data_IF_828749423212
#
_entry.id   IF_828749423212
#
_cell.length_a   1.000
_cell.length_b   1.000
_cell.length_c   1.000
_cell.angle_alpha   90.00
_cell.angle_beta   90.00
_cell.angle_gamma   90.00
#
_symmetry.space_group_name_H-M   'P 1'
#
loop_
_entity.id
_entity.type
_entity.pdbx_description
1 polymer ?
#
# COMPACT_ATOMS: atom_id res chain seq x y z
N UNK A 1 -42.44 12.17 -5.51
CA UNK A 1 -42.16 13.08 -6.58
C UNK A 1 -40.61 13.90 -5.53
N UNK A 2 -40.58 14.08 -4.29
CA UNK A 2 -39.20 14.55 -3.60
C UNK A 2 -38.21 13.93 -3.81
N UNK A 3 -38.06 12.23 -4.36
CA UNK A 3 -36.67 11.60 -4.84
C UNK A 3 -35.81 12.20 -5.29
N UNK A 4 -36.61 11.90 -7.04
CA UNK A 4 -35.68 12.47 -7.67
C UNK A 4 -35.07 13.50 -7.66
N UNK A 5 -35.50 14.71 -7.10
CA UNK A 5 -34.68 15.68 -7.11
C UNK A 5 -33.91 16.18 -5.83
N UNK A 6 -33.71 15.34 -4.73
CA UNK A 6 -32.70 15.33 -3.92
C UNK A 6 -31.72 14.35 -4.81
N UNK A 7 -31.85 13.22 -5.19
CA UNK A 7 -30.99 12.63 -6.25
C UNK A 7 -30.22 13.29 -7.02
N UNK A 8 -30.99 13.99 -7.70
CA UNK A 8 -30.20 15.17 -8.60
C UNK A 8 -29.42 16.03 -7.93
N UNK A 9 -29.78 16.72 -6.73
CA UNK A 9 -29.24 17.42 -5.88
C UNK A 9 -27.82 17.38 -5.19
N UNK A 10 -28.20 15.91 -4.51
CA UNK A 10 -27.11 15.01 -3.98
C UNK A 10 -25.74 14.47 -5.31
N UNK A 11 -26.23 14.51 -6.32
CA UNK A 11 -24.98 14.04 -7.88
C UNK A 11 -24.09 15.11 -7.87
N UNK A 12 -24.80 16.46 -8.08
CA UNK A 12 -24.49 17.59 -7.99
C UNK A 12 -23.29 17.74 -7.07
N UNK A 13 -23.88 18.36 -5.59
CA UNK A 13 -23.00 18.29 -4.76
C UNK A 13 -21.72 17.78 -4.30
N UNK A 14 -21.85 16.10 -5.17
CA UNK A 14 -20.58 15.50 -4.98
C UNK A 14 -19.50 15.55 -6.05
N UNK A 15 -20.76 15.96 -7.04
CA UNK A 15 -19.24 16.51 -8.20
C UNK A 15 -18.96 17.79 -7.84
N UNK A 16 -19.03 18.66 -7.44
CA UNK A 16 -18.71 20.02 -6.91
C UNK A 16 -17.65 19.86 -6.07
N UNK A 17 -17.82 18.65 -5.21
CA UNK A 17 -16.93 18.57 -3.74
C UNK A 17 -17.34 16.86 -3.65
N UNK A 18 -16.48 16.32 -4.62
CA UNK A 18 -15.88 15.24 -4.40
C UNK A 18 -15.87 14.45 -3.11
N UNK A 19 -14.99 15.13 -2.05
CA UNK A 19 -14.38 15.00 -1.02
C UNK A 19 -15.48 14.75 0.77
N UNK A 20 -16.99 15.58 0.05
CA UNK A 20 -18.02 15.29 1.22
C UNK A 20 -18.21 13.93 1.14
N UNK A 21 -18.18 13.63 2.40
CA UNK A 21 -18.04 12.21 2.64
C UNK A 21 -19.63 12.07 3.24
N UNK A 22 -20.24 13.07 3.80
CA UNK A 22 -21.69 13.01 4.21
C UNK A 22 -22.56 13.33 3.31
N UNK A 23 -22.44 13.63 2.31
CA UNK A 23 -23.39 13.93 0.99
C UNK A 23 -23.45 12.21 -0.04
N UNK A 24 -22.08 11.81 0.13
CA UNK A 24 -21.77 10.03 -0.60
C UNK A 24 -22.86 9.05 0.09
N UNK A 25 -22.49 9.62 1.73
CA UNK A 25 -23.15 8.39 2.57
C UNK A 25 -24.63 8.77 2.37
N UNK A 26 -25.23 9.92 2.14
CA UNK A 26 -26.77 9.92 2.00
C UNK A 26 -27.34 9.59 0.92
N UNK A 27 -26.28 9.61 -0.47
CA UNK A 27 -26.11 8.97 -1.43
C UNK A 27 -26.65 7.33 -1.67
N UNK A 28 -25.75 6.74 -1.22
CA UNK A 28 -25.93 5.56 -0.79
C UNK A 28 -26.74 5.00 -0.08
N UNK A 29 -27.34 5.81 0.52
CA UNK A 29 -28.80 5.74 1.53
C UNK A 29 -29.64 5.56 0.42
N UNK A 30 -29.93 6.55 0.19
CA UNK A 30 -31.18 6.86 -1.45
C UNK A 30 -31.03 5.63 -1.76
N UNK A 31 -29.44 4.90 -2.48
CA UNK A 31 -30.34 3.85 -3.53
C UNK A 31 -30.19 2.33 -2.97
N UNK A 32 -29.28 2.42 -1.41
CA UNK A 32 -29.79 1.35 -1.01
C UNK A 32 -31.25 0.84 -0.25
N UNK A 33 -32.27 1.96 -0.35
CA UNK A 33 -33.72 2.38 0.14
C UNK A 33 -34.64 1.71 -0.87
N UNK A 34 -33.82 1.59 -2.13
CA UNK A 34 -35.10 0.74 -2.86
C UNK A 34 -34.89 -0.97 -2.71
N UNK A 35 -34.16 -1.48 -1.79
CA UNK A 35 -34.17 -3.06 -1.10
C UNK A 35 -33.86 -3.82 -3.10
N UNK A 36 -33.07 -3.89 -3.51
CA UNK A 36 -32.82 -4.96 -4.37
C UNK A 36 -32.66 -6.32 -4.20
N UNK A 37 -33.59 -6.43 -5.41
CA UNK A 37 -33.90 -8.46 -5.26
C UNK A 37 -33.49 -8.52 -7.03
N UNK A 38 -33.19 -10.01 -7.31
CA UNK A 38 -33.24 -10.09 -8.80
C UNK A 38 -34.55 -9.54 -9.35
N UNK A 39 -35.44 -9.37 -9.13
CA UNK A 39 -36.67 -8.94 -9.78
C UNK A 39 -36.47 -7.70 -9.86
N UNK A 40 -35.65 -6.51 -9.34
CA UNK A 40 -36.19 -5.18 -9.38
C UNK A 40 -35.82 -4.65 -10.57
N UNK A 41 -36.68 -3.46 -10.93
CA UNK A 41 -36.59 -2.40 -11.86
C UNK A 41 -34.99 -2.60 -12.35
N UNK A 42 -34.10 -2.30 -13.48
CA UNK A 42 -33.20 -2.61 -14.16
C UNK A 42 -32.88 -1.53 -14.04
N UNK A 43 -33.34 -0.11 -13.95
CA UNK A 43 -32.93 1.27 -13.31
C UNK A 43 -32.68 1.14 -12.12
N UNK A 44 -32.95 0.37 -11.07
CA UNK A 44 -32.79 0.54 -9.65
C UNK A 44 -31.60 0.21 -9.02
N UNK A 45 -31.00 -1.07 -10.31
CA UNK A 45 -29.81 -1.65 -9.83
C UNK A 45 -28.92 -0.83 -10.48
N UNK A 46 -29.23 -0.19 -12.02
CA UNK A 46 -28.22 0.63 -11.81
C UNK A 46 -27.85 1.78 -11.58
N UNK A 47 -28.58 2.66 -10.85
CA UNK A 47 -27.99 3.18 -9.90
C UNK A 47 -27.87 3.29 -8.50
N UNK A 48 -27.89 2.02 -8.49
CA UNK A 48 -27.03 1.07 -6.99
C UNK A 48 -25.42 1.02 -7.78
N UNK A 49 -25.40 0.24 -8.52
CA UNK A 49 -24.03 0.34 -8.87
C UNK A 49 -23.26 1.47 -9.59
N UNK A 50 -23.79 2.40 -9.94
CA UNK A 50 -23.25 3.86 -10.14
C UNK A 50 -22.89 4.54 -9.10
N UNK A 51 -23.66 4.69 -7.88
CA UNK A 51 -23.19 5.00 -6.97
C UNK A 51 -21.73 4.37 -5.91
N UNK A 52 -22.60 3.14 -5.67
CA UNK A 52 -21.30 2.45 -5.52
C UNK A 52 -20.09 2.57 -6.23
N UNK A 53 -20.24 2.59 -7.39
CA UNK A 53 -18.65 2.61 -8.45
C UNK A 53 -17.96 4.14 -8.01
N UNK A 54 -19.03 4.87 -7.92
CA UNK A 54 -18.66 6.39 -8.01
C UNK A 54 -17.52 6.65 -6.46
N UNK A 55 -18.53 5.93 -5.17
CA UNK A 55 -18.60 6.08 -3.92
C UNK A 55 -17.19 5.85 -3.82
N UNK A 56 -16.96 4.52 -3.85
CA UNK A 56 -15.97 3.28 -3.97
C UNK A 56 -14.61 4.38 -4.48
N UNK A 57 -14.97 4.76 -5.80
CA UNK A 57 -13.25 5.14 -6.65
C UNK A 57 -12.97 6.27 -6.27
N UNK A 58 -13.71 6.77 -4.84
CA UNK A 58 -13.70 8.40 -3.99
C UNK A 58 -12.91 7.34 -2.97
N UNK A 59 -13.18 6.75 -2.04
CA UNK A 59 -13.48 6.58 -0.74
C UNK A 59 -13.23 5.06 -0.73
N UNK A 60 -11.84 4.65 -1.55
CA UNK A 60 -11.85 2.85 -1.48
C UNK A 60 -11.69 2.35 -0.81
N UNK A 61 -10.53 2.79 0.62
CA UNK A 61 -10.47 2.35 2.06
C UNK A 61 -11.64 1.85 2.87
N UNK A 62 -13.41 2.32 2.50
CA UNK A 62 -14.24 2.14 2.83
C UNK A 62 -14.81 0.44 3.10
N UNK A 63 -13.96 -0.56 3.29
CA UNK A 63 -14.07 -1.90 3.13
C UNK A 63 -15.32 -2.38 3.36
N UNK A 64 -16.30 -1.88 4.70
CA UNK A 64 -17.50 -2.05 4.81
C UNK A 64 -18.16 -1.63 3.81
N UNK A 65 -18.38 -1.06 2.79
CA UNK A 65 -19.34 -1.20 1.98
C UNK A 65 -18.39 -1.72 0.26
N UNK A 66 -17.21 -2.16 0.06
CA UNK A 66 -17.05 -3.23 -0.66
C UNK A 66 -17.72 -4.67 -0.37
N UNK A 67 -17.62 -4.99 1.15
CA UNK A 67 -18.90 -6.13 1.45
C UNK A 67 -20.34 -5.98 1.04
N UNK A 68 -20.42 -4.81 1.64
CA UNK A 68 -21.99 -4.50 0.84
C UNK A 68 -22.63 -4.92 -0.42
N UNK A 69 -21.52 -3.89 -1.52
CA UNK A 69 -21.77 -3.98 -2.69
C UNK A 69 -22.01 -5.60 -3.28
N UNK A 70 -20.72 -6.31 -2.71
CA UNK A 70 -20.47 -7.66 -2.74
C UNK A 70 -21.59 -8.76 -2.68
N UNK A 71 -22.47 -8.48 -1.67
CA UNK A 71 -23.55 -8.84 -1.46
C UNK A 71 -24.50 -8.77 -2.37
N UNK A 72 -24.76 -7.16 -2.46
CA UNK A 72 -25.76 -7.13 -3.73
C UNK A 72 -25.66 -7.11 -4.67
N UNK A 73 -24.07 -7.79 -5.25
CA UNK A 73 -23.96 -8.10 -6.77
C UNK A 73 -24.12 -9.92 -6.90
N UNK A 74 -23.76 -10.13 -5.80
CA UNK A 74 -24.28 -12.05 -5.16
C UNK A 74 -25.70 -12.03 -5.66
N UNK A 75 -26.56 -10.80 -5.15
CA UNK A 75 -28.06 -11.57 -4.96
C UNK A 75 -28.31 -11.03 -6.83
N UNK A 76 -28.17 -9.91 -6.79
CA UNK A 76 -28.38 -9.66 -8.20
C UNK A 76 -28.01 -10.52 -9.78
N UNK A 77 -26.46 -10.54 -9.58
CA UNK A 77 -25.77 -11.24 -10.74
C UNK A 77 -25.15 -12.57 -10.31
N UNK A 78 -25.60 -12.77 -8.84
CA UNK A 78 -24.77 -14.08 -8.27
C UNK A 78 -23.66 -14.45 -8.21
N UNK A 79 -22.95 -15.98 -8.18
CA UNK A 79 -21.66 -15.76 -7.26
C UNK A 79 -20.67 -14.73 -8.24
N UNK A 80 -20.95 -14.36 -9.76
CA UNK A 80 -19.81 -14.26 -10.76
C UNK A 80 -19.88 -12.26 -10.07
N UNK A 81 -20.80 -11.95 -9.69
CA UNK A 81 -20.66 -10.84 -9.77
C UNK A 81 -20.51 -10.13 -8.28
N UNK A 82 -20.91 -11.13 -7.03
CA UNK A 82 -20.25 -11.19 -6.25
C UNK A 82 -18.43 -10.93 -5.74
N UNK A 83 -17.93 -12.09 -6.82
CA UNK A 83 -16.76 -12.24 -7.10
C UNK A 83 -16.00 -11.04 -7.67
N UNK A 84 -16.22 -10.82 -8.59
CA UNK A 84 -15.87 -9.26 -9.30
C UNK A 84 -15.67 -8.25 -8.49
N UNK A 85 -16.85 -8.17 -7.53
CA UNK A 85 -16.59 -7.30 -6.59
C UNK A 85 -15.62 -7.97 -5.34
N UNK A 86 -15.60 -8.69 -4.77
CA UNK A 86 -14.35 -8.73 -4.07
C UNK A 86 -13.04 -8.60 -4.92
N UNK A 87 -13.11 -9.05 -6.20
CA UNK A 87 -11.49 -8.99 -6.95
C UNK A 87 -11.00 -7.14 -7.04
N UNK A 88 -12.14 -6.24 -7.25
CA UNK A 88 -11.89 -4.79 -7.29
C UNK A 88 -11.76 -4.59 -6.44
N UNK A 89 -12.45 -5.20 -5.21
CA UNK A 89 -12.18 -4.43 -3.30
C UNK A 89 -10.55 -4.54 -2.84
N UNK A 90 -10.49 -6.52 -3.41
CA UNK A 90 -8.87 -6.25 -2.47
C UNK A 90 -7.93 -5.96 -3.83
N UNK A 91 -7.82 -5.50 -4.82
CA UNK A 91 -7.01 -4.78 -5.74
C UNK A 91 -7.34 -3.03 -4.95
N UNK A 92 -8.38 -2.29 -4.96
CA UNK A 92 -8.42 -1.30 -4.44
C UNK A 92 -7.63 -1.53 -2.54
N UNK A 93 -7.99 -2.14 -1.89
CA UNK A 93 -7.62 -2.20 -0.41
C UNK A 93 -6.93 -3.37 -0.31
N UNK A 94 -5.54 -3.47 -0.60
CA UNK A 94 -4.79 -4.82 -0.86
C UNK A 94 -4.36 -5.15 0.77
N UNK A 95 -4.36 -4.17 1.37
CA UNK A 95 -4.19 -4.15 2.94
C UNK A 95 -5.35 -4.77 3.73
N UNK A 96 -6.39 -4.72 3.31
CA UNK A 96 -7.63 -4.89 4.62
C UNK A 96 -7.65 -6.23 4.81
N UNK A 97 -7.56 -6.96 5.77
CA UNK A 97 -7.15 -7.92 6.39
C UNK A 97 -8.82 -8.64 6.42
N UNK A 98 -9.87 -7.52 6.82
CA UNK A 98 -11.30 -7.74 6.67
C UNK A 98 -12.07 -8.49 5.57
N UNK A 99 -11.53 -7.81 4.69
CA UNK A 99 -11.86 -8.20 2.91
C UNK A 99 -11.28 -9.00 2.95
N UNK A 100 -10.45 -9.09 2.40
CA UNK A 100 -9.98 -10.55 2.57
C UNK A 100 -10.33 -11.72 3.07
N UNK A 101 -10.73 -11.81 4.58
CA UNK A 101 -11.41 -12.85 5.02
C UNK A 101 -13.00 -12.91 4.43
N UNK A 102 -13.38 -12.09 4.00
CA UNK A 102 -14.51 -11.67 3.82
C UNK A 102 -14.76 -12.74 2.17
N UNK A 103 -13.79 -12.24 1.51
CA UNK A 103 -13.78 -12.99 0.24
C UNK A 103 -13.46 -14.13 0.23
N UNK A 104 -12.58 -14.91 1.23
CA UNK A 104 -12.16 -16.05 1.41
C UNK A 104 -13.33 -17.10 1.73
N UNK A 105 -14.36 -16.10 3.06
CA UNK A 105 -15.17 -16.94 3.71
C UNK A 105 -16.46 -17.48 2.16
N UNK A 106 -16.52 -15.90 1.35
CA UNK A 106 -17.41 -16.19 -0.20
C UNK A 106 -16.99 -17.61 -1.04
N UNK A 107 -15.42 -17.67 -1.08
CA UNK A 107 -15.18 -18.22 -1.84
C UNK A 107 -14.78 -19.70 -1.33
N UNK A 108 -14.73 -20.15 -0.24
CA UNK A 108 -14.83 -21.47 0.40
C UNK A 108 -16.84 -22.13 1.17
N UNK A 109 -17.34 -20.98 0.85
CA UNK A 109 -18.44 -21.10 0.86
C UNK A 109 -19.36 -21.55 -0.80
N UNK A 110 -18.59 -20.87 -1.76
CA UNK A 110 -19.51 -20.97 -3.03
C UNK A 110 -18.85 -22.55 -4.49
N UNK A 111 -17.07 -22.23 -3.44
CA UNK A 111 -16.44 -23.10 -4.42
C UNK A 111 -16.03 -24.41 -4.26
N UNK A 112 -16.06 -25.71 -4.54
CA UNK A 112 -15.37 -26.60 -4.15
C UNK A 112 -14.01 -26.86 -4.63
N UNK A 113 -13.62 -26.35 -5.45
CA UNK A 113 -12.13 -26.28 -5.65
C UNK A 113 -11.26 -25.50 -4.92
N UNK A 114 -10.31 -26.74 -4.39
CA UNK A 114 -9.44 -26.51 -3.21
C UNK A 114 -7.89 -25.82 -4.25
N UNK A 115 -7.56 -25.73 -5.06
CA UNK A 115 -6.83 -25.42 -5.92
C UNK A 115 -6.55 -23.59 -5.94
N UNK A 116 -8.01 -23.33 -6.19
CA UNK A 116 -8.46 -21.64 -6.48
C UNK A 116 -8.23 -21.02 -5.31
N UNK A 117 -9.14 -21.79 -4.14
CA UNK A 117 -9.25 -21.56 -2.62
C UNK A 117 -7.76 -21.20 -2.43
N UNK A 118 -6.79 -22.15 -2.44
CA UNK A 118 -5.23 -22.13 -1.64
C UNK A 118 -4.78 -20.72 -2.61
N UNK A 119 -4.97 -20.80 -3.88
CA UNK A 119 -4.40 -19.77 -4.76
C UNK A 119 -4.94 -18.81 -4.12
N UNK A 120 -6.35 -18.05 -3.55
CA UNK A 120 -6.49 -17.56 -2.62
C UNK A 120 -6.00 -16.78 -1.44
N UNK A 121 -5.72 -18.07 -0.75
CA UNK A 121 -5.30 -17.53 0.51
C UNK A 121 -3.17 -17.03 0.40
N UNK A 122 -2.91 -18.20 -0.67
CA UNK A 122 -1.85 -17.42 -1.03
C UNK A 122 -1.65 -15.80 -1.38
N UNK A 123 -2.40 -15.67 -2.56
CA UNK A 123 -2.70 -13.86 -2.70
C UNK A 123 -2.98 -12.85 -1.61
N UNK A 124 -3.66 -13.57 -0.80
CA UNK A 124 -3.71 -13.08 0.32
C UNK A 124 -2.81 -12.50 1.33
N UNK A 125 -1.86 -13.57 1.57
CA UNK A 125 -0.39 -13.82 2.05
C UNK A 125 0.38 -12.89 2.23
N UNK A 126 0.54 -12.48 1.06
CA UNK A 126 1.57 -11.50 -0.04
C UNK A 126 0.83 -10.12 0.43
N UNK A 127 -0.25 -9.81 0.63
CA UNK A 127 -0.90 -7.93 1.15
C UNK A 127 -1.06 -8.48 2.46
N UNK A 128 -1.30 -9.30 3.39
CA UNK A 128 -1.60 -9.26 4.68
C UNK A 128 -1.29 -9.66 5.42
N UNK A 129 -0.20 -10.95 5.51
CA UNK A 129 0.21 -11.66 6.03
C UNK A 129 1.28 -11.21 7.16
N UNK A 130 1.99 -10.23 6.82
CA UNK A 130 2.82 -9.81 7.88
C UNK A 130 1.97 -8.40 8.95
N UNK A 131 1.01 -8.28 8.67
CA UNK A 131 0.20 -7.59 9.70
C UNK A 131 0.32 -8.18 11.27
N UNK A 132 0.30 -7.00 11.59
CA UNK A 132 0.50 -7.40 13.20
C UNK A 132 -0.88 -8.26 14.25
N UNK A 133 -1.66 -7.80 13.37
CA UNK A 133 -3.01 -8.44 13.92
C UNK A 133 -3.59 -9.14 12.75
N UNK A 134 -3.09 -9.79 11.90
CA UNK A 134 -3.08 -11.13 10.39
C UNK A 134 -3.82 -12.63 11.42
N UNK A 135 -3.57 -12.61 12.40
CA UNK A 135 -4.02 -13.78 13.33
C UNK A 135 -5.23 -14.89 12.43
N UNK A 136 -6.21 -13.65 12.36
CA UNK A 136 -7.61 -14.05 12.22
C UNK A 136 -7.52 -14.81 10.62
N UNK A 137 -6.72 -14.86 9.91
CA UNK A 137 -6.61 -14.80 8.45
C UNK A 137 -6.02 -15.87 8.22
N UNK A 138 -4.44 -16.03 8.97
CA UNK A 138 -3.64 -17.19 8.93
C UNK A 138 -4.84 -18.92 10.31
N UNK A 139 -5.35 -18.19 11.17
CA UNK A 139 -6.57 -19.26 11.77
C UNK A 139 -7.01 -19.67 9.94
N UNK A 140 -7.37 -19.44 9.98
CA UNK A 140 -8.43 -19.76 8.79
C UNK A 140 -7.56 -20.50 7.81
N UNK A 141 -6.30 -19.92 7.20
CA UNK A 141 -5.87 -20.42 6.29
C UNK A 141 -5.19 -21.86 6.93
N UNK A 142 -5.17 -21.86 8.35
CA UNK A 142 -4.27 -23.50 8.69
C UNK A 142 -5.70 -24.24 9.24
N UNK A 143 -6.76 -23.85 8.99
CA UNK A 143 -8.00 -24.58 9.61
C UNK A 143 -8.54 -25.26 7.80
N UNK A 144 -8.01 -24.30 6.44
CA UNK A 144 -7.91 -25.11 5.38
C UNK A 144 -7.07 -26.53 5.51
N UNK A 145 -6.05 -26.05 5.49
CA UNK A 145 -5.34 -27.28 5.56
C UNK A 145 -5.17 -28.21 6.23
N UNK A 146 -5.45 -27.86 7.69
CA UNK A 146 -5.72 -28.85 8.61
C UNK A 146 -7.05 -29.43 8.52
N UNK A 147 -7.99 -29.47 8.05
CA UNK A 147 -9.59 -30.11 8.35
C UNK A 147 -9.81 -30.42 6.72
N UNK A 148 -9.95 -29.38 5.93
CA UNK A 148 -10.02 -29.22 4.49
C UNK A 148 -9.57 -30.43 3.60
N UNK A 149 -8.06 -29.95 3.67
CA UNK A 149 -6.87 -30.63 2.72
C UNK A 149 -6.94 -31.49 3.08
N UNK A 150 -6.69 -31.95 4.34
CA UNK A 150 -6.51 -32.95 5.65
C UNK A 150 -4.44 -33.20 5.21
N UNK A 151 -4.16 -32.00 4.54
CA UNK A 151 -2.29 -32.59 4.50
C UNK A 151 -1.03 -31.96 5.55
N UNK A 152 -0.95 -33.00 6.29
CA UNK A 152 0.28 -32.52 7.37
C UNK A 152 1.76 -31.91 6.99
N UNK A 153 1.90 -32.42 5.57
CA UNK A 153 3.19 -31.75 5.01
C UNK A 153 3.16 -30.79 4.31
N UNK A 154 2.00 -29.92 3.83
CA UNK A 154 1.61 -28.56 3.75
C UNK A 154 1.25 -27.59 4.68
N UNK A 155 0.82 -28.39 6.24
CA UNK A 155 0.50 -27.67 7.42
C UNK A 155 1.99 -27.03 7.93
N UNK A 156 3.01 -28.59 7.95
CA UNK A 156 4.18 -28.27 8.48
C UNK A 156 4.56 -26.70 7.61
N UNK A 157 4.91 -27.02 6.49
CA UNK A 157 5.24 -25.88 5.78
C UNK A 157 4.68 -24.39 6.10
N UNK A 158 3.22 -24.28 5.90
CA UNK A 158 2.65 -23.42 6.30
C UNK A 158 2.73 -22.76 7.89
N UNK A 159 3.33 -23.62 8.49
CA UNK A 159 3.56 -23.47 10.23
C UNK A 159 5.17 -22.66 10.48
N UNK A 160 6.16 -23.36 9.31
CA UNK A 160 7.43 -23.33 9.33
C UNK A 160 7.11 -21.41 9.10
N UNK A 161 6.35 -20.78 8.11
CA UNK A 161 6.44 -19.52 7.61
C UNK A 161 5.96 -18.95 8.57
N UNK A 162 4.56 -19.11 9.36
CA UNK A 162 3.57 -18.61 10.38
C UNK A 162 4.31 -18.20 11.80
N UNK A 163 5.43 -18.97 11.88
CA UNK A 163 6.56 -18.82 12.98
C UNK A 163 7.45 -17.60 13.20
N UNK A 164 7.94 -17.53 12.48
CA UNK A 164 8.55 -16.12 11.83
C UNK A 164 8.39 -15.15 11.48
N UNK A 165 6.98 -14.98 11.83
CA UNK A 165 6.10 -13.64 11.58
C UNK A 165 5.88 -12.73 13.10
N UNK A 166 6.78 -12.02 13.25
CA UNK A 166 6.21 -10.99 14.90
C UNK A 166 4.86 -10.17 14.96
N UNK A 167 3.91 -11.21 14.91
CA UNK A 167 2.33 -10.95 14.91
C UNK A 167 1.99 -11.18 16.66
N UNK A 168 0.94 -10.57 16.88
CA UNK A 168 0.28 -10.51 18.40
C UNK A 168 -0.20 -11.88 18.78
N UNK A 169 -0.48 -12.77 18.29
CA UNK A 169 -0.93 -14.45 18.29
C UNK A 169 0.51 -14.96 18.08
N UNK A 170 1.52 -14.41 17.94
CA UNK A 170 2.53 -15.37 17.59
C UNK A 170 2.92 -16.66 18.67
N UNK A 171 2.64 -16.41 20.04
CA UNK A 171 2.83 -17.78 21.02
C UNK A 171 2.01 -18.83 20.74
N UNK A 172 0.70 -18.29 20.26
CA UNK A 172 -0.18 -19.57 20.34
C UNK A 172 0.43 -20.40 18.74
N UNK A 173 0.68 -19.81 17.76
CA UNK A 173 1.15 -20.73 16.53
C UNK A 173 2.23 -21.70 16.81
N UNK A 174 3.40 -20.78 17.41
CA UNK A 174 4.44 -21.70 17.99
C UNK A 174 3.72 -22.78 18.94
N UNK A 175 3.29 -22.82 20.02
CA UNK A 175 2.63 -23.74 20.31
C UNK A 175 2.00 -25.03 19.75
N UNK A 176 1.30 -24.71 18.68
CA UNK A 176 0.56 -25.35 17.28
C UNK A 176 2.04 -26.14 17.26
N UNK A 177 3.01 -25.53 16.38
CA UNK A 177 4.03 -25.82 15.47
C UNK A 177 5.43 -26.46 16.06
N UNK A 178 5.27 -26.48 17.63
CA UNK A 178 6.08 -27.17 18.16
C UNK A 178 5.48 -28.70 18.70
N UNK A 179 3.65 -28.78 18.68
CA UNK A 179 2.82 -30.03 18.89
C UNK A 179 3.36 -30.70 17.65
N UNK A 180 2.82 -30.31 16.31
CA UNK A 180 3.13 -31.00 15.41
C UNK A 180 4.66 -31.35 15.16
N UNK A 181 5.96 -30.92 15.20
CA UNK A 181 6.88 -31.21 15.43
C UNK A 181 7.60 -32.22 16.33
N UNK A 182 6.68 -32.55 17.13
CA UNK A 182 7.40 -33.23 18.70
C UNK A 182 6.18 -34.54 18.07
N UNK A 183 5.64 -34.74 16.92
CA UNK A 183 4.63 -35.91 16.47
C UNK A 183 5.19 -36.37 15.08
N UNK A 184 6.05 -35.16 14.51
CA UNK A 184 6.60 -35.69 13.19
C UNK A 184 7.90 -36.08 13.92
N UNK A 185 8.10 -37.17 12.72
CA UNK A 185 9.85 -37.38 12.47
C UNK A 185 10.63 -36.53 11.86
N UNK A 186 12.14 -36.33 13.09
CA UNK A 186 13.32 -35.42 12.64
C UNK A 186 13.46 -34.87 11.05
N UNK A 187 13.68 -36.16 10.50
CA UNK A 187 13.90 -35.94 8.92
C UNK A 187 12.81 -35.76 7.93
N UNK A 188 11.18 -35.43 8.57
CA UNK A 188 10.03 -35.41 7.94
C UNK A 188 9.66 -33.84 8.40
N UNK A 189 10.52 -33.21 9.72
CA UNK A 189 9.95 -32.18 10.12
C UNK A 189 10.70 -30.76 9.45
N UNK A 190 11.86 -30.78 8.75
CA UNK A 190 12.69 -29.91 8.20
C UNK A 190 12.56 -30.08 7.03
N UNK A 191 13.09 -29.10 5.85
CA UNK A 191 13.47 -29.31 4.40
C UNK A 191 14.90 -29.93 4.14
N UNK A 192 15.03 -30.95 3.32
CA UNK A 192 16.32 -31.60 2.87
C UNK A 192 17.82 -30.56 3.16
N UNK A 193 17.76 -29.24 2.84
CA UNK A 193 18.84 -28.64 3.53
C UNK A 193 19.17 -28.49 4.68
N UNK A 194 18.36 -28.06 5.65
CA UNK A 194 18.51 -28.05 7.36
C UNK A 194 18.61 -29.36 7.61
N UNK A 195 18.17 -30.28 7.44
CA UNK A 195 18.11 -31.68 7.49
C UNK A 195 19.99 -32.20 7.30
N UNK A 196 20.29 -31.89 6.06
CA UNK A 196 21.80 -31.97 5.84
C UNK A 196 23.00 -31.26 6.61
N UNK A 197 21.97 -29.83 7.19
CA UNK A 197 23.09 -28.95 8.06
C UNK A 197 23.21 -29.92 9.03
N UNK A 198 22.05 -30.25 9.97
CA UNK A 198 22.18 -30.97 10.87
C UNK A 198 22.63 -32.29 11.46
N UNK A 199 23.24 -33.33 10.20
CA UNK A 199 23.80 -34.39 9.96
C UNK A 199 25.40 -33.75 10.23
N UNK A 200 25.19 -32.70 9.66
CA UNK A 200 26.84 -32.30 9.16
C UNK A 200 27.24 -31.43 10.76
N UNK A 201 26.35 -30.97 11.40
CA UNK A 201 26.40 -30.30 12.81
C UNK A 201 26.72 -31.60 13.56
N UNK A 202 25.90 -32.90 13.81
CA UNK A 202 26.31 -33.71 15.05
C UNK A 202 27.21 -34.96 14.53
N UNK A 203 27.81 -34.89 12.94
CA UNK A 203 28.80 -35.40 12.61
C UNK A 203 30.35 -34.75 13.37
N UNK A 204 30.26 -33.48 13.33
CA UNK A 204 31.73 -32.63 13.85
C UNK A 204 31.61 -32.83 15.79
N UNK A 205 30.25 -32.95 16.23
CA UNK A 205 29.92 -32.86 17.86
C UNK A 205 29.67 -33.88 18.17
N UNK A 206 29.48 -34.91 17.83
CA UNK A 206 28.88 -36.28 18.35
C UNK A 206 29.70 -37.79 17.45
N UNK A 207 30.19 -36.80 16.41
CA UNK A 207 30.79 -38.46 14.94
C UNK A 207 29.67 -38.94 14.62
N UNK A 208 30.14 -39.74 13.95
CA UNK A 208 28.94 -41.41 12.93
C UNK A 208 28.53 -42.09 14.66
N UNK A 209 26.63 -41.23 14.33
CA UNK A 209 25.50 -41.96 15.05
C UNK A 209 25.07 -42.41 14.29
N UNK A 210 24.35 -43.54 14.83
CA UNK A 210 23.17 -44.37 13.81
C UNK A 210 22.23 -44.82 14.74
N UNK A 211 20.92 -44.72 13.85
CA UNK A 211 19.30 -45.52 14.49
C UNK A 211 19.12 -44.33 15.47
N UNK A 212 18.64 -45.42 16.60
CA UNK A 212 17.87 -44.50 17.85
C UNK A 212 18.83 -43.37 18.22
N UNK A 213 20.35 -43.22 18.52
CA UNK A 213 21.02 -42.04 18.72
C UNK A 213 21.28 -41.08 17.80
N UNK A 214 20.80 -41.58 16.25
CA UNK A 214 20.80 -40.18 15.52
C UNK A 214 19.71 -39.94 15.43
N UNK A 215 18.41 -40.67 15.55
CA UNK A 215 16.88 -39.93 15.94
C UNK A 215 17.34 -38.89 17.27
N UNK A 216 17.55 -39.29 18.28
CA UNK A 216 17.62 -38.44 19.62
C UNK A 216 18.66 -37.14 19.30
N UNK A 217 19.76 -37.37 18.52
CA UNK A 217 20.50 -36.32 18.18
C UNK A 217 19.56 -35.03 17.22
N UNK A 218 18.99 -35.61 16.05
CA UNK A 218 17.99 -35.06 15.77
C UNK A 218 17.16 -34.12 16.22
N UNK A 219 16.34 -34.81 16.69
CA UNK A 219 15.62 -34.18 17.59
C UNK A 219 16.21 -32.97 18.90
N UNK A 220 17.34 -33.00 19.34
CA UNK A 220 18.11 -31.92 20.03
C UNK A 220 18.35 -31.01 18.90
N UNK A 221 18.65 -30.99 18.25
CA UNK A 221 18.41 -29.97 17.05
C UNK A 221 17.86 -29.15 16.49
N UNK A 222 16.38 -29.82 16.16
CA UNK A 222 14.81 -29.87 16.05
C UNK A 222 14.63 -28.72 17.26
N UNK A 223 14.55 -29.45 18.53
CA UNK A 223 14.27 -28.63 19.67
C UNK A 223 15.07 -27.44 19.91
N UNK A 224 16.24 -27.72 19.87
CA UNK A 224 17.26 -25.96 19.70
C UNK A 224 16.79 -25.20 18.73
N UNK A 225 16.77 -25.49 17.46
CA UNK A 225 16.12 -24.69 16.22
C UNK A 225 14.98 -24.19 16.49
N UNK A 226 13.85 -25.04 17.04
CA UNK A 226 12.42 -24.57 17.82
C UNK A 226 12.70 -23.45 18.62
N UNK A 227 13.22 -23.99 19.70
CA UNK A 227 13.13 -23.21 20.57
C UNK A 227 14.01 -21.32 20.19
N UNK A 228 15.02 -20.95 19.12
CA UNK A 228 15.61 -20.12 18.40
C UNK A 228 14.90 -19.02 18.14
N UNK A 229 14.04 -20.00 17.23
CA UNK A 229 12.71 -19.54 16.07
C UNK A 229 11.59 -18.46 17.65
N UNK A 230 11.51 -19.24 18.47
CA UNK A 230 10.35 -18.77 19.28
C UNK A 230 11.06 -17.60 20.12
N UNK A 231 12.14 -17.20 20.59
CA UNK A 231 12.90 -16.30 21.16
C UNK A 231 12.90 -15.37 20.00
N UNK A 232 13.21 -15.29 19.00
CA UNK A 232 13.59 -14.29 17.90
C UNK A 232 12.45 -13.66 17.21
N UNK A 233 11.19 -14.55 16.94
CA UNK A 233 9.95 -13.92 17.14
C UNK A 233 9.53 -12.94 18.49
N UNK A 234 9.71 -13.56 19.66
CA UNK A 234 9.23 -13.09 20.80
C UNK A 234 9.60 -11.47 20.97
N UNK A 235 11.27 -11.73 20.27
CA UNK A 235 11.81 -10.38 20.73
C UNK A 235 11.77 -9.08 19.55
N UNK A 236 10.96 -10.22 18.43
CA UNK A 236 10.46 -8.78 17.44
C UNK A 236 8.90 -8.78 17.65
N UNK A 237 8.25 -9.14 18.11
CA UNK A 237 6.71 -9.03 18.91
C UNK A 237 6.65 -7.82 19.75
N UNK A 238 7.92 -8.13 21.30
CA UNK A 238 7.87 -7.07 21.89
C UNK A 238 8.81 -5.71 21.52
N UNK A 239 9.36 -5.82 20.87
CA UNK A 239 9.99 -4.34 20.30
C UNK A 239 8.59 -3.63 19.24
N UNK A 240 7.87 -4.20 18.68
CA UNK A 240 6.83 -3.94 17.93
C UNK A 240 5.41 -2.97 19.00
N UNK A 241 5.15 -4.13 20.04
CA UNK A 241 4.21 -4.02 20.97
C UNK A 241 4.32 -2.67 21.78
N UNK A 242 4.83 -1.74 21.95
CA UNK A 242 5.31 -0.41 21.86
C UNK A 242 4.59 0.44 21.12
N UNK A 243 4.38 0.01 19.79
CA UNK A 243 3.93 1.07 18.76
C UNK A 243 2.19 0.99 18.97
N UNK A 244 2.17 -0.83 18.49
CA UNK A 244 0.79 -1.65 18.28
C UNK A 244 0.25 -0.83 19.61
N UNK A 245 0.45 -1.01 20.66
CA UNK A 245 -0.55 -0.83 21.77
C UNK A 245 -1.28 0.67 22.19
N UNK A 246 -0.31 1.45 20.75
CA UNK A 246 -0.65 2.81 20.88
C UNK A 246 -1.72 3.12 19.53
N UNK A 247 -1.85 2.13 19.10
CA UNK A 247 -2.89 2.19 17.74
C UNK A 247 -4.23 2.65 18.00
N UNK A 248 -5.62 3.24 18.32
CA UNK A 248 -6.97 3.30 18.89
C UNK A 248 -7.90 3.07 16.89
N UNK A 249 -7.09 3.62 16.54
CA UNK A 249 -7.88 3.23 15.02
C UNK A 249 -7.45 2.94 14.08
N UNK A 250 -6.99 1.90 13.38
CA UNK A 250 -6.68 0.72 12.73
C UNK A 250 -7.24 0.87 11.37
N UNK A 251 -8.66 1.54 11.04
CA UNK A 251 -9.28 1.52 9.73
C UNK A 251 -9.30 3.34 9.25
N UNK A 252 -9.66 3.38 7.92
CA UNK A 252 -10.03 4.73 7.50
C UNK A 252 -11.12 5.40 7.98
N UNK A 253 -11.22 6.52 8.61
CA UNK A 253 -11.96 7.80 9.01
C UNK A 253 -11.88 8.72 8.71
N UNK A 254 -13.14 9.53 8.27
CA UNK A 254 -12.56 10.87 7.69
C UNK A 254 -12.55 12.01 8.94
N UNK A 255 -12.86 11.38 9.92
CA UNK A 255 -12.66 12.60 11.04
C UNK A 255 -10.96 12.33 11.49
N UNK A 256 -9.94 13.68 11.51
CA UNK A 256 -8.93 13.67 11.74
C UNK A 256 -8.08 12.72 12.88
N UNK A 257 -7.09 12.25 12.95
CA UNK A 257 -6.12 11.49 13.49
C UNK A 257 -5.81 12.66 14.96
N UNK A 258 -5.81 12.25 16.08
CA UNK A 258 -5.05 12.82 17.09
C UNK A 258 -3.56 12.79 17.17
N UNK A 259 -2.75 13.95 17.43
CA UNK A 259 -1.46 14.32 17.02
C UNK A 259 -0.41 13.36 17.51
N UNK A 260 -0.59 12.45 18.79
CA UNK A 260 -0.30 11.47 19.06
C UNK A 260 -0.23 9.93 18.55
N UNK A 261 -1.29 9.83 17.80
CA UNK A 261 -1.25 8.41 16.95
C UNK A 261 -0.32 8.97 15.86
N UNK A 262 -0.48 10.30 15.39
CA UNK A 262 0.40 10.70 13.96
C UNK A 262 2.23 10.62 14.23
N UNK A 263 2.15 11.10 15.79
CA UNK A 263 3.61 10.55 16.28
C UNK A 263 3.76 9.27 16.62
N UNK A 264 3.23 8.70 17.15
CA UNK A 264 3.43 7.12 17.17
C UNK A 264 3.68 6.13 15.76
N UNK A 265 2.88 6.89 14.57
CA UNK A 265 2.77 6.12 13.83
C UNK A 265 4.37 6.67 12.84
N UNK A 266 4.47 7.68 13.16
CA UNK A 266 6.10 8.39 12.91
C UNK A 266 7.04 7.53 13.47
N UNK A 267 7.27 7.61 14.83
CA UNK A 267 8.14 7.02 15.65
C UNK A 267 8.07 5.05 14.92
N UNK A 268 7.09 4.36 14.27
CA UNK A 268 7.08 2.97 13.99
C UNK A 268 7.71 3.41 12.70
N UNK A 269 7.33 3.96 12.05
CA UNK A 269 8.10 4.15 10.24
C UNK A 269 9.81 4.11 10.63
N UNK A 270 9.87 5.23 11.64
CA UNK A 270 11.28 5.19 11.97
C UNK A 270 11.86 3.90 12.27
N UNK A 271 11.43 3.12 13.32
CA UNK A 271 11.86 2.13 13.70
C UNK A 271 11.87 1.02 12.46
N UNK A 272 11.31 0.37 12.34
CA UNK A 272 10.96 -0.27 10.72
C UNK A 272 12.06 0.01 9.68
N UNK A 273 12.19 1.17 9.69
CA UNK A 273 13.33 2.11 8.43
C UNK A 273 14.55 1.78 8.54
N UNK A 274 14.86 1.83 10.29
CA UNK A 274 16.43 1.66 10.97
C UNK A 274 16.33 -0.20 11.20
N UNK A 275 15.44 -1.08 10.61
CA UNK A 275 15.59 -2.75 10.39
C UNK A 275 15.58 -2.70 9.25
N UNK A 276 15.62 -1.85 8.43
CA UNK A 276 16.08 -2.03 6.83
C UNK A 276 15.42 -3.85 6.22
N UNK A 277 14.24 -3.97 6.71
CA UNK A 277 13.28 -4.91 6.17
C UNK A 277 12.54 -4.70 5.20
N UNK A 278 12.79 -4.70 4.01
CA UNK A 278 11.95 -4.27 2.53
C UNK A 278 10.25 -4.61 2.68
N UNK A 279 10.32 -5.77 3.10
CA UNK A 279 8.70 -6.37 3.04
C UNK A 279 8.43 -5.90 4.08
N UNK A 280 8.73 -6.05 5.27
CA UNK A 280 8.28 -5.38 6.43
C UNK A 280 7.84 -4.11 6.64
N UNK A 281 8.88 -2.98 6.12
CA UNK A 281 8.61 -1.66 5.87
C UNK A 281 7.19 -1.57 4.68
N UNK A 282 7.05 -1.75 3.79
CA UNK A 282 6.39 -2.29 2.90
C UNK A 282 4.84 -2.02 3.36
N UNK A 283 4.79 -3.70 3.98
CA UNK A 283 3.88 -3.78 4.54
C UNK A 283 2.81 -2.59 5.52
N UNK A 284 3.84 -2.02 6.68
CA UNK A 284 3.77 -0.83 7.20
C UNK A 284 3.07 0.56 6.88
N UNK A 285 3.97 0.24 6.11
CA UNK A 285 3.75 1.57 5.40
C UNK A 285 2.07 2.00 4.49
N UNK A 286 1.96 0.47 4.04
CA UNK A 286 0.74 0.53 3.25
C UNK A 286 -0.12 0.82 4.48
N UNK A 287 -0.34 -0.35 5.23
CA UNK A 287 -1.13 -0.34 6.64
C UNK A 287 -1.20 1.33 7.30
N UNK A 288 0.11 1.88 7.51
CA UNK A 288 -0.42 3.29 8.21
C UNK A 288 -1.19 4.09 7.08
N UNK A 289 -0.86 4.24 5.80
CA UNK A 289 -1.53 5.04 4.95
C UNK A 289 -3.35 4.75 4.72
N UNK A 290 -3.63 3.89 6.04
CA UNK A 290 -5.18 3.40 6.00
C UNK A 290 -6.09 4.28 7.21
N UNK A 291 -4.89 4.49 8.19
CA UNK A 291 -5.94 5.63 8.94
C UNK A 291 -5.33 6.94 8.52
N UNK A 292 -4.07 7.05 7.93
CA UNK A 292 -3.44 8.42 7.36
C UNK A 292 -3.47 8.91 6.23
N UNK A 293 -4.33 7.84 5.14
CA UNK A 293 -4.86 8.44 3.94
C UNK A 293 -4.94 9.84 3.62
N UNK A 294 -5.13 10.62 4.38
CA UNK A 294 -5.71 12.16 4.05
C UNK A 294 -4.44 13.23 4.56
N UNK A 295 -3.33 12.64 4.76
CA UNK A 295 -2.07 13.10 5.57
C UNK A 295 -0.84 12.98 4.15
N UNK A 296 -0.77 14.36 3.82
CA UNK A 296 0.63 14.00 2.75
C UNK A 296 1.59 13.72 3.31
N UNK A 297 1.96 13.77 4.17
CA UNK A 297 3.80 13.62 4.98
C UNK A 297 4.28 12.24 5.15
N UNK A 298 2.57 11.48 5.30
CA UNK A 298 3.25 9.81 5.09
C UNK A 298 3.22 9.19 3.88
N UNK A 299 2.26 10.17 2.54
CA UNK A 299 2.75 9.49 1.32
C UNK A 299 4.19 10.27 0.95
N UNK A 300 4.49 11.27 1.03
CA UNK A 300 5.75 12.21 0.91
C UNK A 300 7.02 11.07 1.16
N UNK A 301 6.88 10.83 2.78
CA UNK A 301 7.56 9.92 2.79
C UNK A 301 7.85 8.34 2.66
N UNK A 302 6.86 7.67 2.33
CA UNK A 302 6.68 6.21 1.70
C UNK A 302 7.07 6.59 -0.09
N UNK A 303 6.92 7.54 -0.33
CA UNK A 303 7.45 7.58 -2.03
C UNK A 303 9.02 8.01 -2.19
N UNK A 304 9.30 8.49 -1.02
CA UNK A 304 11.01 8.98 -0.55
C UNK A 304 11.40 7.90 -0.89
N UNK A 305 11.48 7.17 0.68
CA UNK A 305 11.85 5.41 0.78
C UNK A 305 11.81 4.76 -0.70
N UNK A 306 10.57 4.92 -0.84
CA UNK A 306 10.73 3.71 -2.10
C UNK A 306 11.65 4.12 -3.15
N UNK A 307 11.67 5.16 -3.77
CA UNK A 307 12.45 6.28 -4.28
C UNK A 307 14.12 5.96 -4.08
N UNK A 308 14.45 5.63 -2.50
CA UNK A 308 15.97 5.60 -2.09
C UNK A 308 16.36 3.97 -2.28
N UNK A 309 15.38 3.01 -2.16
CA UNK A 309 15.43 1.83 -2.63
C UNK A 309 15.23 0.95 -3.73
N UNK A 310 15.52 1.63 -5.34
CA UNK A 310 15.65 1.77 -6.32
C UNK A 310 14.02 1.13 -6.96
N UNK A 311 12.86 1.29 -5.87
CA UNK A 311 11.48 1.24 -6.60
C UNK A 311 10.71 2.40 -6.65
N UNK A 312 11.11 2.49 -7.66
CA UNK A 312 10.53 3.98 -8.77
C UNK A 312 9.10 3.96 -9.12
N UNK A 313 8.81 2.63 -9.72
CA UNK A 313 7.43 2.10 -10.08
C UNK A 313 6.18 2.08 -9.17
N UNK A 314 6.59 1.68 -7.79
CA UNK A 314 6.12 1.73 -6.80
C UNK A 314 5.64 2.48 -5.92
N UNK A 315 6.74 4.15 -6.42
CA UNK A 315 6.63 5.33 -5.90
C UNK A 315 5.44 6.08 -6.59
N UNK A 316 6.23 5.59 -7.93
CA UNK A 316 4.70 6.18 -9.42
C UNK A 316 3.41 6.33 -8.56
N UNK A 317 3.30 4.88 -8.07
CA UNK A 317 1.86 4.34 -7.87
C UNK A 317 1.45 4.89 -6.81
N UNK A 318 2.31 4.53 -5.84
CA UNK A 318 2.04 5.80 -4.47
C UNK A 318 1.93 7.02 -4.40
N UNK A 319 2.69 7.85 -4.91
CA UNK A 319 2.04 9.29 -5.42
C UNK A 319 0.63 9.43 -6.26
N UNK A 320 0.48 8.56 -7.22
CA UNK A 320 -0.93 8.79 -7.93
C UNK A 320 -1.99 8.61 -7.16
N UNK A 321 -1.81 7.35 -6.21
CA UNK A 321 -3.13 6.99 -5.22
C UNK A 321 -3.15 8.33 -4.70
N UNK A 322 -1.78 8.71 -3.66
CA UNK A 322 -1.99 9.79 -3.02
C UNK A 322 -3.10 10.97 -3.53
N UNK A 323 -2.48 11.51 -4.87
CA UNK A 323 -2.59 12.64 -5.95
C UNK A 323 -3.67 12.24 -6.28
N UNK A 324 -4.55 11.72 -6.90
CA UNK A 324 -5.71 11.31 -7.63
C UNK A 324 -7.01 11.05 -6.88
N UNK A 325 -6.35 10.36 -5.49
CA UNK A 325 -7.57 9.32 -4.51
C UNK A 325 -8.11 9.63 -3.68
N UNK A 326 -6.62 9.76 -2.77
CA UNK A 326 -6.65 9.77 -1.39
C UNK A 326 -6.64 11.63 -0.55
N UNK A 327 -6.13 12.19 -1.34
CA UNK A 327 -5.67 13.59 -0.92
C UNK A 327 -6.40 14.55 -1.70
N UNK A 328 -6.79 15.83 -1.09
CA UNK A 328 -7.60 16.75 -1.68
C UNK A 328 -6.29 17.80 -2.51
N UNK A 329 -7.41 18.30 -3.24
CA UNK A 329 -7.07 18.69 -4.51
C UNK A 329 -5.60 20.05 -4.37
N UNK A 330 -5.87 20.66 -3.06
CA UNK A 330 -4.72 21.60 -2.48
C UNK A 330 -3.45 20.98 -2.19
N UNK A 331 -3.76 19.61 -2.32
CA UNK A 331 -2.29 19.06 -1.74
C UNK A 331 -1.38 18.72 -2.97
N UNK A 332 -0.27 20.05 -2.96
CA UNK A 332 -0.15 19.99 -3.95
C UNK A 332 1.37 19.66 -4.11
N UNK A 333 2.12 19.25 -3.01
CA UNK A 333 3.27 18.65 -2.73
C UNK A 333 3.40 17.51 -3.59
N UNK A 334 2.72 16.16 -3.60
CA UNK A 334 2.93 14.98 -3.60
C UNK A 334 2.24 15.14 -5.08
N UNK A 335 1.84 16.19 -5.82
CA UNK A 335 1.65 15.92 -7.71
C UNK A 335 3.01 16.50 -7.82
N UNK A 336 3.98 17.67 -7.28
CA UNK A 336 4.95 18.20 -7.29
C UNK A 336 5.99 16.58 -7.72
N UNK A 337 5.84 16.00 -6.83
CA UNK A 337 6.79 14.56 -5.91
C UNK A 337 6.38 13.34 -7.21
N UNK A 338 4.63 13.56 -7.69
CA UNK A 338 4.77 12.57 -8.68
C UNK A 338 5.37 13.03 -10.12
N UNK A 339 4.87 14.27 -10.63
CA UNK A 339 5.91 15.09 -11.75
C UNK A 339 7.32 14.35 -11.88
N UNK A 340 8.01 14.64 -10.76
CA UNK A 340 9.30 14.28 -11.12
C UNK A 340 9.56 12.89 -11.25
N UNK A 341 8.97 11.93 -10.52
CA UNK A 341 8.93 10.56 -10.88
C UNK A 341 8.68 10.15 -11.99
N UNK A 342 7.65 11.05 -12.41
CA UNK A 342 7.08 10.51 -14.01
C UNK A 342 8.41 11.32 -15.19
N UNK A 343 8.83 12.74 -14.75
CA UNK A 343 10.22 12.92 -15.69
C UNK A 343 11.32 12.15 -15.43
N UNK A 344 11.49 11.16 -14.18
CA UNK A 344 12.57 10.27 -14.13
C UNK A 344 12.60 9.07 -15.00
N UNK A 345 11.40 8.86 -15.47
CA UNK A 345 10.82 7.63 -15.78
C UNK A 345 10.23 7.52 -17.44
N UNK A 346 11.15 8.62 -17.86
CA UNK A 346 10.72 9.32 -19.63
C UNK A 346 9.26 9.68 -19.69
N UNK A 347 8.62 9.80 -19.00
CA UNK A 347 6.40 9.55 -18.84
C UNK A 347 6.94 11.67 -19.37
N UNK A 348 7.34 12.00 -20.05
CA UNK A 348 7.15 13.59 -20.46
C UNK A 348 5.70 14.58 -20.30
N UNK A 349 4.78 13.95 -21.06
CA UNK A 349 3.45 14.23 -21.20
C UNK A 349 2.63 13.92 -20.07
N UNK A 350 2.69 13.04 -19.53
CA UNK A 350 2.29 12.82 -17.92
C UNK A 350 3.00 13.83 -17.06
N UNK A 351 3.62 13.79 -16.97
CA UNK A 351 4.90 14.96 -15.98
C UNK A 351 4.34 16.36 -16.62
N UNK A 352 3.92 16.61 -17.85
CA UNK A 352 3.40 18.08 -17.68
C UNK A 352 2.11 18.09 -17.88
N UNK A 353 1.12 17.08 -18.24
CA UNK A 353 0.03 17.36 -17.51
C UNK A 353 0.01 17.36 -15.95
N UNK A 354 0.70 16.82 -15.13
CA UNK A 354 0.68 17.12 -13.71
C UNK A 354 1.02 18.01 -13.15
N UNK A 355 1.98 19.20 -13.56
CA UNK A 355 2.50 20.08 -13.67
C UNK A 355 1.33 21.35 -14.24
N UNK A 356 0.40 21.02 -15.35
CA UNK A 356 -0.38 21.99 -15.59
C UNK A 356 -1.44 22.05 -15.03
N UNK A 357 -2.11 20.49 -14.34
CA UNK A 357 -3.27 20.52 -13.42
C UNK A 357 -2.78 21.38 -11.85
N UNK A 358 -1.65 21.32 -11.63
CA UNK A 358 -1.21 21.95 -10.64
C UNK A 358 -1.50 23.52 -10.89
N UNK A 359 -0.89 23.88 -12.08
CA UNK A 359 -0.96 25.63 -12.23
C UNK A 359 -2.37 25.67 -12.50
N UNK A 360 -3.25 25.31 -12.99
CA UNK A 360 -4.83 25.47 -13.12
C UNK A 360 -5.67 25.55 -11.88
N UNK A 361 -5.35 24.62 -10.59
CA UNK A 361 -5.78 24.46 -9.71
C UNK A 361 -5.61 26.06 -8.54
N UNK A 362 -3.77 26.24 -9.02
CA UNK A 362 -3.02 27.48 -7.89
C UNK A 362 -2.32 28.11 -8.93
N UNK A 363 -2.89 28.98 -9.70
CA UNK A 363 -1.97 29.79 -10.81
C UNK A 363 -0.90 30.51 -10.35
N UNK A 364 -1.03 30.73 -9.28
CA UNK A 364 -0.25 32.11 -8.54
C UNK A 364 1.20 31.23 -7.33
N UNK A 365 0.53 29.69 -7.39
CA UNK A 365 2.08 29.41 -6.32
C UNK A 365 2.88 29.08 -7.08
N UNK A 366 3.72 29.94 -6.60
CA UNK A 366 5.63 30.26 -6.60
C UNK A 366 6.41 29.13 -6.92
N UNK A 367 6.46 27.74 -5.80
CA UNK A 367 7.07 26.70 -5.85
C UNK A 367 6.93 25.35 -7.37
N UNK A 368 5.33 25.57 -7.83
CA UNK A 368 4.72 24.85 -8.45
C UNK A 368 5.19 25.52 -9.81
N UNK A 369 5.21 27.10 -10.04
CA UNK A 369 5.75 27.60 -11.63
C UNK A 369 6.85 26.94 -11.38
N UNK A 370 7.82 27.81 -10.74
CA UNK A 370 9.53 27.26 -10.58
C UNK A 370 9.59 25.91 -10.86
N UNK A 371 9.22 24.41 -10.53
CA UNK A 371 9.33 23.23 -11.12
C UNK A 371 9.10 23.02 -12.53
N UNK A 372 7.90 23.22 -12.93
CA UNK A 372 7.23 23.73 -14.16
C UNK A 372 8.17 24.70 -15.18
N UNK A 373 8.47 25.31 -14.96
CA UNK A 373 9.46 26.27 -15.85
C UNK A 373 11.14 25.40 -16.30
N UNK A 374 11.08 24.75 -15.05
CA UNK A 374 12.79 23.84 -14.91
C UNK A 374 12.45 22.76 -15.46
N UNK A 375 11.27 21.93 -15.55
CA UNK A 375 10.92 20.87 -16.32
C UNK A 375 10.93 21.64 -17.82
N UNK A 376 10.09 22.12 -18.00
CA UNK A 376 9.77 22.83 -19.75
C UNK A 376 11.53 23.07 -20.20
N UNK A 377 12.12 23.83 -19.40
CA UNK A 377 13.66 23.81 -19.90
C UNK A 377 14.35 22.32 -20.14
N UNK A 378 14.44 21.76 -19.23
CA UNK A 378 15.08 20.24 -19.64
C UNK A 378 14.44 19.17 -20.73
N UNK A 379 13.33 19.63 -21.02
CA UNK A 379 12.51 19.14 -22.36
C UNK A 379 12.58 20.22 -23.43
N UNK A 380 12.64 21.65 -23.45
CA UNK A 380 13.31 22.43 -24.51
C UNK A 380 14.01 23.70 -24.17
N UNK A 381 14.80 24.01 -24.47
CA UNK A 381 15.67 25.08 -23.65
C UNK A 381 15.15 26.38 -24.18
N UNK A 382 14.79 26.30 -25.24
CA UNK A 382 14.06 27.50 -26.27
C UNK A 382 12.85 28.27 -25.68
N UNK A 383 11.93 27.33 -24.80
CA UNK A 383 10.42 27.32 -23.92
C UNK A 383 10.80 28.27 -22.79
N UNK A 384 11.93 27.73 -22.35
CA UNK A 384 12.22 28.64 -20.37
C UNK A 384 12.25 29.93 -20.80
N UNK A 385 13.00 30.54 -21.85
CA UNK A 385 13.27 32.03 -21.68
C UNK A 385 11.35 32.63 -21.77
N UNK A 386 10.96 32.00 -23.03
CA UNK A 386 9.43 32.86 -22.88
C UNK A 386 7.99 32.34 -22.06
N UNK A 387 8.40 31.11 -20.92
CA UNK A 387 7.78 31.10 -19.97
C UNK A 387 8.38 31.80 -18.75
N UNK A 388 9.02 32.03 -18.65
CA UNK A 388 9.92 32.59 -17.21
C UNK A 388 9.59 34.30 -17.44
N UNK A 389 9.46 34.43 -18.97
CA UNK A 389 9.14 36.36 -18.79
C UNK A 389 7.82 36.41 -18.65
N UNK A 390 6.94 35.42 -19.12
CA UNK A 390 5.52 35.86 -18.90
C UNK A 390 5.02 35.55 -17.38
N UNK A 391 5.97 34.97 -16.39
CA UNK A 391 5.64 35.65 -15.07
C UNK A 391 6.57 36.76 -14.40
N UNK A 392 7.83 36.94 -14.96
CA UNK A 392 8.59 38.83 -14.53
C UNK A 392 7.56 39.61 -15.17
N UNK A 393 6.73 39.51 -16.45
CA UNK A 393 5.80 39.93 -16.59
C UNK A 393 4.55 40.28 -16.39
N UNK A 394 4.16 39.59 -15.70
CA UNK A 394 2.66 39.77 -15.51
C UNK A 394 2.48 40.48 -14.06
N UNK A 395 1.31 41.16 -14.66
CA UNK A 395 0.61 42.10 -13.46
C UNK A 395 -0.39 41.43 -12.12
N UNK A 396 -0.14 39.68 -12.39
CA UNK A 396 -0.54 39.14 -11.42
C UNK A 396 0.29 38.76 -10.35
N UNK A 397 1.60 39.03 -10.52
CA UNK A 397 2.16 38.34 -9.37
C UNK A 397 2.89 39.54 -8.51
N UNK A 398 2.96 39.85 -7.22
CA UNK A 398 3.53 40.91 -6.21
C UNK A 398 4.86 40.85 -6.64
N UNK A 399 5.73 42.41 -6.59
CA UNK A 399 7.41 42.37 -6.84
C UNK A 399 7.92 41.18 -5.76
N UNK A 400 8.08 40.99 -5.17
CA UNK A 400 8.84 39.99 -4.72
C UNK A 400 8.95 38.47 -5.11
N UNK A 401 7.59 38.35 -5.57
CA UNK A 401 7.39 36.87 -6.73
C UNK A 401 8.16 37.04 -8.22
N UNK A 402 7.87 38.25 -8.81
CA UNK A 402 8.39 39.03 -9.94
C UNK A 402 10.33 39.13 -9.72
N UNK A 403 10.43 39.69 -8.32
CA UNK A 403 11.44 39.66 -8.50
C UNK A 403 12.51 37.93 -8.21
N UNK A 404 12.09 36.87 -7.58
CA UNK A 404 12.49 35.82 -7.65
C UNK A 404 12.39 34.96 -9.10
N UNK A 405 11.78 35.18 -9.94
CA UNK A 405 11.82 34.88 -11.61
C UNK A 405 12.73 35.70 -12.37
N UNK A 406 12.90 36.80 -12.08
CA UNK A 406 14.06 37.69 -12.47
C UNK A 406 14.94 37.21 -12.10
N UNK A 407 15.64 36.48 -10.54
CA UNK A 407 16.97 36.01 -10.34
C UNK A 407 16.93 34.48 -10.95
N UNK A 408 16.10 34.01 -11.23
CA UNK A 408 15.87 32.52 -12.22
C UNK A 408 16.55 32.60 -13.50
N UNK A 409 16.08 33.59 -13.91
CA UNK A 409 16.01 34.14 -15.42
C UNK A 409 17.46 34.50 -15.48
N UNK A 410 18.23 35.17 -14.28
CA UNK A 410 18.96 36.05 -14.52
C UNK A 410 20.59 34.63 -14.33
N UNK A 411 20.11 34.07 -13.30
CA UNK A 411 20.90 32.63 -13.29
C UNK A 411 21.20 31.44 -14.65
N UNK A 412 20.07 31.61 -15.30
CA UNK A 412 19.51 30.82 -16.39
C UNK A 412 20.40 31.76 -17.76
N UNK A 413 20.36 32.83 -17.69
CA UNK A 413 21.52 33.32 -19.05
C UNK A 413 22.94 32.99 -18.45
N UNK A 414 23.47 33.41 -16.71
CA UNK A 414 24.73 33.65 -16.48
C UNK A 414 25.29 31.95 -16.71
N UNK A 415 24.33 30.87 -16.77
CA UNK A 415 24.44 29.15 -16.66
C UNK A 415 24.81 29.36 -18.28
N UNK A 416 24.12 29.65 -19.75
CA UNK A 416 23.87 29.64 -20.86
C UNK A 416 25.54 30.34 -21.32
N UNK A 417 25.68 31.89 -20.91
CA UNK A 417 26.90 32.34 -21.10
C UNK A 417 28.04 31.39 -20.62
N UNK A 418 27.94 30.94 -19.98
CA UNK A 418 29.48 30.20 -19.43
C UNK A 418 29.92 28.95 -20.24
N UNK A 419 28.51 28.29 -20.40
CA UNK A 419 28.76 27.36 -21.43
C UNK A 419 29.25 27.39 -23.07
N UNK A 420 29.08 28.31 -23.53
CA UNK A 420 28.84 29.18 -24.69
C UNK A 420 30.61 29.60 -24.67
N UNK A 421 31.06 30.00 -24.05
CA UNK A 421 32.15 30.80 -23.77
C UNK A 421 33.35 29.85 -22.91
N UNK A 422 32.66 29.03 -22.50
CA UNK A 422 34.01 27.50 -21.69
C UNK A 422 34.92 26.84 -22.45
N UNK A 423 34.83 26.84 -23.83
CA UNK A 423 35.79 26.54 -24.79
C UNK A 423 36.75 27.29 -24.88
N UNK A 424 36.61 28.62 -25.01
CA UNK A 424 37.39 30.19 -25.39
C UNK A 424 38.17 29.79 -24.05
N UNK A 425 37.61 29.47 -22.88
CA UNK A 425 38.57 29.77 -21.74
C UNK A 425 39.35 28.73 -20.97
N UNK A 426 39.02 27.31 -21.84
CA UNK A 426 39.93 26.37 -21.97
C UNK A 426 41.05 26.39 -23.03
N UNK A 427 40.40 26.72 -24.05
CA UNK A 427 41.82 27.19 -25.63
C UNK A 427 42.73 28.25 -24.71
N UNK A 428 42.16 29.22 -24.39
CA UNK A 428 43.42 30.50 -23.70
C UNK A 428 44.13 29.93 -22.31
N UNK A 429 43.49 28.92 -21.18
CA UNK A 429 44.40 28.41 -20.53
C UNK A 429 45.30 26.80 -20.65
N UNK A 430 45.01 26.64 -21.95
CA UNK A 430 46.17 25.93 -22.70
C UNK A 430 47.06 26.19 -23.67
N UNK A 431 47.19 27.62 -23.54
CA UNK A 431 48.25 28.42 -24.04
C UNK A 431 49.06 29.03 -23.33
N UNK A 432 49.54 28.88 -22.01
CA UNK A 432 50.07 29.06 -21.17
C UNK A 432 50.93 28.13 -20.69
#
# INVERSE_FOLDING_TARGET
MSGNTEWERLWQVVRTTPDDFISWEQLVRIAEAAEITPTSPPENITNLELVYDHFLAKFPLCFGYWKKYADWEGIVHGDQGAERTFERGVTAIHNSIDLWNQYIDFKMAKSTNNEEIENLFERASLCIGHDFLAHPFWDKYIDFIANQLADTKKLLKLMDRIVLIPMHQYARYYEKWREIRANTKPSEAVDDLTLKTFYAEIQEEKGNLTNEALELALREKLDAQTAKVYKETQEGTNKRWVYEAEIKRSYFHIRPLDRLQLQNWTKYLDFEEAANDTARIKALYERCLVPCAQYEEFWLRYGQWLIKNDLVAEAQSAYTRAAYTFLKSDKIHVKLALALVLEQEEKIDEARSTYTSILTTMPSHIESITHYIYFERRQNVDSFENIIQQYINSDYFDLPARVLFTIQYIKHLQQVWYYQHKQVFLDELYQF
#
